data_IF_599213879202
#
_entry.id   IF_599213879202
#
_cell.length_a   1.000
_cell.length_b   1.000
_cell.length_c   1.000
_cell.angle_alpha   90.00
_cell.angle_beta   90.00
_cell.angle_gamma   90.00
#
_symmetry.space_group_name_H-M   'P 1'
#
loop_
_entity.id
_entity.type
_entity.pdbx_description
1 polymer ?
#
# COMPACT_ATOMS: atom_id res chain seq x y z
N UNK A 1 -2.86 15.54 -17.26
CA UNK A 1 -1.82 15.22 -17.04
C UNK A 1 -1.03 16.05 -15.80
N UNK A 2 -0.38 17.16 -15.72
CA UNK A 2 -0.22 18.03 -15.21
C UNK A 2 -0.48 17.66 -13.38
N UNK A 3 -2.06 17.28 -13.11
CA UNK A 3 -2.63 18.04 -12.00
C UNK A 3 -2.79 15.55 -11.56
N UNK A 4 -2.73 14.81 -12.37
CA UNK A 4 -2.56 13.26 -12.25
C UNK A 4 -0.79 12.94 -11.50
N UNK A 5 -0.01 13.80 -12.21
CA UNK A 5 1.47 13.18 -11.67
C UNK A 5 1.49 13.80 -10.61
N UNK A 6 0.88 15.14 -10.04
CA UNK A 6 1.18 15.80 -8.79
C UNK A 6 0.33 14.90 -7.75
N UNK A 7 -0.80 14.39 -8.16
CA UNK A 7 -1.94 13.32 -7.05
C UNK A 7 -0.91 12.49 -7.08
N UNK A 8 -0.36 11.61 -7.89
CA UNK A 8 0.28 10.51 -7.97
C UNK A 8 1.59 10.47 -7.17
N UNK A 9 2.22 11.91 -7.20
CA UNK A 9 3.30 11.97 -6.53
C UNK A 9 3.10 11.79 -5.12
N UNK A 10 2.24 12.89 -4.28
CA UNK A 10 1.56 13.01 -3.47
C UNK A 10 1.71 11.57 -2.52
N UNK A 11 0.70 11.15 -3.17
CA UNK A 11 0.55 9.61 -3.03
C UNK A 11 1.82 8.87 -2.26
N UNK A 12 2.39 8.61 -3.66
CA UNK A 12 3.76 7.70 -3.20
C UNK A 12 4.85 8.15 -2.00
N UNK A 13 4.72 9.58 -2.28
CA UNK A 13 5.66 10.06 -0.94
C UNK A 13 5.06 10.16 0.34
N UNK A 14 4.05 10.43 0.61
CA UNK A 14 2.95 9.83 1.95
C UNK A 14 3.13 8.78 2.05
N UNK A 15 3.05 7.56 1.00
CA UNK A 15 2.91 5.86 1.73
C UNK A 15 4.58 5.77 1.60
N UNK A 16 5.56 6.23 1.21
CA UNK A 16 7.02 6.01 1.64
C UNK A 16 7.20 6.45 2.94
N UNK A 17 7.00 7.82 3.02
CA UNK A 17 7.02 8.54 4.22
C UNK A 17 6.56 7.69 5.85
N UNK A 18 4.97 7.35 5.12
CA UNK A 18 4.13 7.33 6.60
C UNK A 18 4.11 5.62 6.77
N UNK A 19 4.27 4.43 6.07
CA UNK A 19 4.43 3.29 5.65
C UNK A 19 5.10 2.95 7.46
N UNK A 20 6.61 3.27 7.25
CA UNK A 20 7.63 2.70 8.12
C UNK A 20 7.03 3.06 9.41
N UNK A 21 6.92 4.10 9.50
CA UNK A 21 6.05 4.72 11.19
C UNK A 21 5.07 4.47 11.32
N UNK A 22 4.19 3.94 10.49
CA UNK A 22 2.84 3.61 10.49
C UNK A 22 2.74 1.79 10.87
N UNK A 23 3.57 1.52 10.40
CA UNK A 23 3.82 -0.32 10.26
C UNK A 23 4.42 -0.21 12.08
N UNK A 24 5.34 0.74 12.84
CA UNK A 24 6.15 0.81 13.91
C UNK A 24 4.97 1.29 15.02
N UNK A 25 4.20 1.95 14.93
CA UNK A 25 2.91 2.25 15.43
C UNK A 25 2.21 0.80 15.82
N UNK A 26 1.51 0.44 14.33
CA UNK A 26 1.11 -0.96 14.86
C UNK A 26 1.51 -2.15 15.26
N UNK A 27 2.62 -2.11 15.04
CA UNK A 27 3.51 -3.52 15.61
C UNK A 27 3.73 -3.51 16.45
N UNK A 28 4.05 -2.03 17.47
CA UNK A 28 4.57 -1.72 18.75
C UNK A 28 2.93 -2.42 19.76
N UNK A 29 1.58 -1.62 19.10
CA UNK A 29 0.28 -1.93 19.60
C UNK A 29 0.12 -3.30 19.71
N UNK A 30 0.49 -3.81 18.33
CA UNK A 30 0.09 -5.71 18.49
C UNK A 30 0.87 -6.00 19.88
N UNK A 31 2.27 -5.91 19.44
CA UNK A 31 3.78 -6.63 20.66
C UNK A 31 2.90 -6.47 22.05
N UNK A 32 2.59 -4.69 22.02
CA UNK A 32 2.28 -4.41 23.80
C UNK A 32 0.53 -5.40 24.13
N UNK A 33 -0.09 -5.44 23.06
CA UNK A 33 -1.85 -5.75 23.44
C UNK A 33 -1.66 -7.64 23.60
N UNK A 34 -0.76 -8.20 22.76
CA UNK A 34 0.13 -9.69 23.26
C UNK A 34 0.71 -9.69 24.62
N UNK A 35 1.45 -8.89 24.96
CA UNK A 35 2.07 -8.90 25.99
C UNK A 35 1.06 -9.27 27.38
N UNK A 36 0.11 -7.92 27.05
CA UNK A 36 -1.32 -8.34 28.19
C UNK A 36 -1.74 -9.66 27.98
N UNK A 37 -2.04 -9.75 27.60
CA UNK A 37 -3.01 -11.42 27.22
C UNK A 37 -2.15 -12.38 27.44
N UNK A 38 -0.60 -12.60 26.77
CA UNK A 38 -0.21 -13.82 27.50
C UNK A 38 1.81 -13.52 27.02
N UNK A 39 2.04 -13.02 28.29
CA UNK A 39 3.19 -12.74 28.55
C UNK A 39 4.83 -13.70 28.08
N UNK A 40 4.54 -15.25 27.97
CA UNK A 40 5.36 -16.17 27.51
C UNK A 40 6.03 -15.77 26.40
N UNK A 41 7.11 -15.43 25.83
CA UNK A 41 8.34 -15.46 24.78
C UNK A 41 7.51 -15.18 23.48
N UNK A 42 7.03 -14.03 23.10
CA UNK A 42 6.57 -13.62 22.31
C UNK A 42 7.13 -13.01 21.59
N UNK A 43 8.03 -13.46 20.73
CA UNK A 43 9.22 -12.83 19.39
C UNK A 43 8.81 -12.57 18.26
N UNK A 44 8.26 -11.44 18.09
CA UNK A 44 7.82 -10.76 16.71
C UNK A 44 8.99 -10.24 15.69
N UNK A 45 9.33 -10.56 14.63
CA UNK A 45 10.41 -9.89 13.88
C UNK A 45 9.27 -9.12 12.51
N UNK A 46 9.24 -7.66 12.82
CA UNK A 46 8.81 -6.95 11.72
C UNK A 46 10.24 -6.70 10.61
N UNK A 47 9.84 -7.41 9.30
CA UNK A 47 10.64 -7.67 8.58
C UNK A 47 9.99 -7.15 7.17
N UNK A 48 9.71 -6.18 7.38
CA UNK A 48 9.48 -4.46 6.23
C UNK A 48 11.19 -4.43 5.87
N UNK A 49 11.08 -5.16 4.19
CA UNK A 49 12.25 -4.64 4.26
C UNK A 49 12.37 -2.95 2.97
N UNK A 50 13.19 -2.35 2.87
CA UNK A 50 12.66 -0.96 2.23
C UNK A 50 12.54 -1.08 0.57
N UNK A 51 13.10 -2.02 0.21
CA UNK A 51 13.20 -2.65 -0.70
C UNK A 51 11.48 -2.76 -1.16
N UNK A 52 11.15 -3.79 0.03
CA UNK A 52 9.08 -3.99 -0.76
C UNK A 52 8.81 -2.94 -0.82
N UNK A 53 9.14 -1.62 -0.14
CA UNK A 53 8.20 -0.31 0.13
C UNK A 53 8.50 -0.29 -1.13
N UNK A 54 9.81 0.28 -1.49
CA UNK A 54 10.04 1.23 -3.09
C UNK A 54 9.20 0.07 -4.34
N UNK A 55 8.95 -0.99 -4.22
CA UNK A 55 8.54 -2.07 -5.20
C UNK A 55 7.36 -1.46 -5.04
N UNK A 56 5.92 -1.49 -4.26
CA UNK A 56 5.00 -1.36 -3.98
C UNK A 56 4.72 0.04 -4.04
N UNK A 57 5.37 0.82 -3.61
CA UNK A 57 5.28 2.43 -4.36
C UNK A 57 5.48 2.24 -6.14
N UNK A 58 6.64 2.24 -6.38
CA UNK A 58 6.77 1.69 -7.93
C UNK A 58 5.45 1.16 -8.55
N UNK A 59 4.68 0.24 -8.05
CA UNK A 59 3.57 -0.51 -8.57
C UNK A 59 2.17 0.26 -8.75
N UNK A 60 2.21 1.25 -7.62
CA UNK A 60 1.03 1.72 -7.27
C UNK A 60 1.00 3.21 -8.06
N UNK A 61 2.34 3.86 -8.45
CA UNK A 61 2.43 5.07 -9.44
C UNK A 61 2.18 4.25 -11.06
N UNK A 62 2.74 3.31 -11.12
CA UNK A 62 2.06 2.82 -12.22
C UNK A 62 1.04 2.34 -12.84
N UNK A 63 -0.13 1.77 -11.80
CA UNK A 63 -1.30 1.54 -11.72
C UNK A 63 -2.24 3.01 -11.72
N UNK A 64 -2.05 3.64 -10.94
CA UNK A 64 -2.58 5.16 -11.28
C UNK A 64 -2.21 5.96 -12.58
N UNK A 65 -1.08 5.48 -13.02
CA UNK A 65 -0.35 6.65 -14.35
C UNK A 65 -1.26 5.79 -15.32
N UNK A 66 -1.34 4.52 -15.33
CA UNK A 66 -2.00 3.44 -16.50
C UNK A 66 -3.32 3.77 -16.38
N UNK A 67 -3.84 3.68 -15.42
CA UNK A 67 -5.19 4.37 -14.98
C UNK A 67 -5.63 5.57 -15.74
N UNK A 68 -5.31 6.37 -14.99
CA UNK A 68 -5.21 7.82 -15.54
C UNK A 68 -5.26 7.67 -17.25
N UNK A 69 -4.38 6.97 -18.11
CA UNK A 69 -4.29 7.28 -19.38
C UNK A 69 -5.26 6.65 -19.87
N UNK A 70 -5.79 5.43 -19.72
CA UNK A 70 -6.90 4.29 -19.73
C UNK A 70 -8.17 5.74 -19.82
N UNK A 71 -8.46 6.09 -18.85
CA UNK A 71 -9.56 7.29 -18.65
C UNK A 71 -9.31 8.28 -19.87
N UNK A 72 -8.49 9.02 -19.98
CA UNK A 72 -8.02 9.93 -21.06
C UNK A 72 -8.04 9.38 -22.36
N UNK A 73 -8.03 7.84 -22.87
CA UNK A 73 -7.91 7.43 -24.05
C UNK A 73 -9.13 6.75 -24.68
N UNK A 74 -9.30 6.32 -23.44
CA UNK A 74 -10.55 5.43 -23.80
C UNK A 74 -12.26 5.35 -23.20
N UNK A 75 -11.73 6.63 -22.23
CA UNK A 75 -13.25 6.88 -21.23
C UNK A 75 -14.02 5.96 -20.64
N UNK A 76 -12.74 4.89 -20.47
CA UNK A 76 -13.56 3.80 -19.70
C UNK A 76 -13.85 3.90 -18.32
N UNK A 77 -15.06 4.88 -17.72
CA UNK A 77 -15.43 5.01 -16.48
C UNK A 77 -15.34 4.33 -15.48
N UNK A 78 -15.65 3.10 -15.96
CA UNK A 78 -16.54 2.13 -15.17
C UNK A 78 -15.50 0.71 -14.71
N UNK A 79 -14.57 0.40 -15.43
CA UNK A 79 -13.64 -0.84 -15.06
C UNK A 79 -11.85 -0.01 -14.66
N UNK A 80 -11.89 0.75 -14.33
CA UNK A 80 -10.23 1.34 -14.00
C UNK A 80 -10.09 2.45 -12.90
N UNK A 81 -11.26 2.97 -12.94
CA UNK A 81 -11.56 4.50 -12.14
C UNK A 81 -11.85 3.93 -10.61
N UNK A 82 -12.66 2.73 -10.06
CA UNK A 82 -13.34 2.96 -8.91
C UNK A 82 -12.03 2.24 -8.21
N UNK A 83 -10.82 1.33 -8.16
CA UNK A 83 -9.86 1.05 -7.24
C UNK A 83 -8.14 0.75 -7.99
N UNK A 84 -7.67 1.77 -8.25
CA UNK A 84 -6.20 1.80 -9.19
C UNK A 84 -5.22 1.11 -7.38
N UNK A 85 -5.42 1.19 -6.51
CA UNK A 85 -4.42 1.00 -5.33
C UNK A 85 -5.17 -0.54 -5.24
N UNK A 86 -6.16 -0.94 -5.13
CA UNK A 86 -6.41 -2.09 -5.03
C UNK A 86 -5.94 -3.38 -5.84
N UNK A 87 -5.15 -2.87 -6.93
CA UNK A 87 -5.01 -3.34 -7.84
C UNK A 87 -3.32 -3.60 -7.97
N UNK A 88 -3.30 -2.46 -7.46
CA UNK A 88 -1.63 -2.36 -6.88
C UNK A 88 -1.13 -3.14 -5.83
N UNK A 89 -2.29 -3.66 -4.94
CA UNK A 89 -2.31 -4.71 -3.89
C UNK A 89 -2.20 -5.80 -4.36
N UNK A 90 -3.05 -6.42 -5.75
CA UNK A 90 -2.82 -7.66 -5.93
C UNK A 90 -1.58 -7.56 -6.47
N UNK A 91 -1.40 -6.77 -7.49
CA UNK A 91 0.06 -6.96 -8.02
C UNK A 91 1.26 -7.19 -7.43
N UNK A 92 1.18 -6.67 -6.40
CA UNK A 92 2.43 -6.69 -4.56
C UNK A 92 2.21 -7.85 -4.36
N UNK A 93 1.37 -8.59 -4.11
CA UNK A 93 0.50 -9.91 -3.30
C UNK A 93 1.54 -10.94 -4.63
N UNK A 94 1.17 -10.93 -5.82
CA UNK A 94 2.23 -11.58 -6.42
C UNK A 94 3.12 -11.55 -6.51
N UNK A 95 3.89 -10.29 -6.83
CA UNK A 95 5.30 -10.12 -6.59
C UNK A 95 5.90 -10.87 -5.13
N UNK A 96 5.25 -11.09 -4.02
CA UNK A 96 5.37 -11.73 -2.79
C UNK A 96 5.49 -13.21 -3.19
N UNK A 97 4.68 -13.66 -3.74
CA UNK A 97 4.14 -14.66 -4.28
C UNK A 97 5.16 -15.41 -5.21
N UNK A 98 5.76 -14.89 -6.40
CA UNK A 98 6.86 -15.33 -7.33
C UNK A 98 8.18 -15.01 -6.83
N UNK A 99 8.99 -14.07 -5.67
CA UNK A 99 9.96 -13.59 -4.79
C UNK A 99 10.33 -14.92 -3.73
N UNK A 100 9.39 -15.89 -3.57
CA UNK A 100 8.99 -16.49 -2.91
C UNK A 100 9.24 -16.09 -1.43
N UNK A 101 8.98 -14.72 -0.93
CA UNK A 101 8.98 -13.99 0.14
C UNK A 101 7.84 -14.88 1.12
N UNK A 102 6.85 -15.10 0.23
CA UNK A 102 5.77 -15.24 0.88
C UNK A 102 5.84 -17.12 1.35
N UNK A 103 6.81 -17.65 1.26
CA UNK A 103 6.85 -19.28 1.15
C UNK A 103 6.97 -19.82 2.42
N UNK A 104 7.49 -18.53 3.17
CA UNK A 104 8.12 -18.79 4.47
C UNK A 104 7.16 -18.08 6.30
N UNK A 105 6.13 -17.06 4.98
CA UNK A 105 5.41 -16.40 6.23
C UNK A 105 3.54 -16.72 6.94
N UNK A 106 3.75 -16.69 7.86
CA UNK A 106 2.16 -17.12 8.46
C UNK A 106 1.66 -15.82 7.82
N UNK A 107 0.09 -15.99 7.38
CA UNK A 107 -0.55 -15.31 7.16
C UNK A 107 -0.85 -14.17 8.18
N UNK A 108 -0.83 -14.36 9.18
CA UNK A 108 -0.57 -13.30 10.50
C UNK A 108 1.04 -12.29 10.43
N UNK A 109 1.80 -13.14 9.41
CA UNK A 109 3.26 -12.16 9.30
C UNK A 109 3.00 -11.31 8.60
N UNK A 110 2.08 -11.83 7.44
CA UNK A 110 2.04 -10.80 6.22
C UNK A 110 1.21 -9.67 6.53
N UNK A 111 -0.19 -10.11 7.37
CA UNK A 111 -1.27 -8.81 7.33
C UNK A 111 -0.23 -7.76 8.19
N UNK A 112 0.17 -8.36 9.08
CA UNK A 112 0.95 -7.20 10.26
C UNK A 112 2.11 -6.36 9.65
N UNK A 113 2.76 -7.20 8.49
CA UNK A 113 4.20 -6.17 7.90
C UNK A 113 4.02 -5.64 6.97
N UNK A 114 2.88 -5.78 6.00
CA UNK A 114 2.09 -5.40 4.59
C UNK A 114 0.75 -4.53 5.12
N UNK A 115 0.11 -4.68 5.68
CA UNK A 115 -1.66 -4.33 5.90
C UNK A 115 -1.35 -3.23 6.40
N UNK A 116 -0.46 -2.48 7.49
CA UNK A 116 0.00 -1.45 7.35
C UNK A 116 0.30 0.19 6.31
N UNK A 117 0.93 -0.87 5.24
CA UNK A 117 1.39 -0.29 4.69
C UNK A 117 0.63 -0.14 3.03
N UNK A 118 -0.59 -0.87 3.03
CA UNK A 118 -1.67 -0.98 2.29
C UNK A 118 -2.64 0.02 2.20
N UNK A 119 -2.58 -0.28 4.11
CA UNK A 119 -3.95 0.62 4.69
C UNK A 119 -3.68 2.04 4.11
N UNK A 120 -1.94 2.64 4.77
CA UNK A 120 -1.41 4.01 4.52
C UNK A 120 -1.64 4.79 2.60
N UNK A 121 -1.17 3.57 1.89
CA UNK A 121 -1.65 4.20 0.38
C UNK A 121 -3.24 3.68 0.03
N UNK A 122 -3.97 3.25 0.92
CA UNK A 122 -5.23 3.49 0.38
C UNK A 122 -5.96 4.96 1.01
N UNK A 123 -5.84 5.20 2.55
CA UNK A 123 -5.73 6.60 3.57
C UNK A 123 -5.40 7.61 2.30
N UNK A 124 -3.93 7.91 2.02
CA UNK A 124 -3.76 8.84 1.36
C UNK A 124 -4.09 9.01 0.14
N UNK A 125 -4.52 7.69 -0.15
CA UNK A 125 -4.89 8.09 -1.87
C UNK A 125 -6.90 8.66 -1.81
N UNK A 126 -7.41 8.48 -0.66
CA UNK A 126 -8.99 9.17 -0.63
C UNK A 126 -8.59 10.11 0.05
N UNK A 127 -7.22 10.88 0.93
CA UNK A 127 -7.12 11.77 1.93
C UNK A 127 -6.99 12.86 0.27
N UNK A 128 -6.11 12.37 -1.00
CA UNK A 128 -5.94 13.66 -1.75
C UNK A 128 -6.70 13.51 -2.78
N UNK A 129 -7.42 12.94 -2.91
CA UNK A 129 -8.63 12.43 -4.18
C UNK A 129 -9.72 13.93 -3.37
N UNK A 130 -9.84 14.93 -4.86
CA UNK A 130 -10.10 16.25 -4.66
C UNK A 130 -11.29 15.79 -6.06
N UNK A 131 -12.65 15.68 -5.68
CA UNK A 131 -13.58 15.62 -6.38
C UNK A 131 -14.03 16.82 -7.20
N UNK A 132 -13.46 17.82 -6.98
CA UNK A 132 -13.52 19.33 -7.43
C UNK A 132 -12.75 19.76 -8.03
N UNK A 133 -11.67 19.34 -8.45
CA UNK A 133 -10.56 18.93 -9.67
C UNK A 133 -10.83 17.86 -10.94
N UNK A 134 -12.15 17.22 -10.57
CA UNK A 134 -12.37 15.90 -11.37
C UNK A 134 -13.21 16.57 -12.86
N UNK A 135 -12.50 17.23 -13.50
CA UNK A 135 -12.17 16.97 -15.27
C UNK A 135 -11.19 15.40 -15.07
N UNK A 136 -11.63 14.64 -14.82
CA UNK A 136 -11.39 13.33 -14.65
C UNK A 136 -12.51 12.23 -15.32
#
# INVERSE_FOLDING_TARGET
>A
MKSTIAYTLKVCLTTLIASVPVTMVIGGAYIGLIMLIKPSNYSFNFNITYTHTCIFVAITAAAILVSSYFLSKVGLKRFINDRPIAHSIVIFLFYLFFSGALHFMDFGHLLFSYGPMFLTAYASSRLFFDPKGSNY
#
